data_IF_027210020942
#
_entry.id   IF_027210020942
#
_cell.length_a   1.000
_cell.length_b   1.000
_cell.length_c   1.000
_cell.angle_alpha   90.00
_cell.angle_beta   90.00
_cell.angle_gamma   90.00
#
_symmetry.space_group_name_H-M   'P 1'
#
loop_
_entity.id
_entity.type
_entity.pdbx_description
1 polymer ?
#
# COMPACT_ATOMS: atom_id res chain seq x y z
N UNK A 1 2.60 -27.07 -9.38
CA UNK A 1 3.25 -25.86 -10.65
C UNK A 1 3.55 -24.27 -10.26
N UNK A 2 4.41 -24.09 -10.75
CA UNK A 2 5.23 -22.38 -10.53
C UNK A 2 4.08 -21.57 -10.88
N UNK A 3 2.85 -20.75 -10.38
CA UNK A 3 1.85 -19.62 -10.80
C UNK A 3 3.27 -18.92 -11.13
N UNK A 4 2.68 -18.51 -12.64
CA UNK A 4 3.58 -17.74 -13.32
C UNK A 4 3.07 -15.97 -12.18
N UNK A 5 3.80 -15.30 -12.18
CA UNK A 5 3.94 -13.54 -11.60
C UNK A 5 2.57 -12.63 -12.43
N UNK A 6 2.41 -12.99 -13.19
CA UNK A 6 1.14 -12.81 -14.16
C UNK A 6 0.05 -13.06 -14.24
N UNK A 7 0.18 -14.70 -13.16
CA UNK A 7 -1.55 -15.23 -12.91
C UNK A 7 -2.13 -15.01 -11.68
N UNK A 8 -0.83 -14.80 -11.11
CA UNK A 8 -1.42 -13.91 -9.81
C UNK A 8 -1.61 -12.72 -9.90
N UNK A 9 -1.09 -11.62 -10.01
CA UNK A 9 -1.54 -10.11 -10.67
C UNK A 9 -3.01 -10.60 -11.05
N UNK A 10 -3.04 -11.12 -12.12
CA UNK A 10 -4.55 -11.50 -12.69
C UNK A 10 -5.49 -11.74 -11.31
N UNK A 11 -5.32 -12.89 -10.80
CA UNK A 11 -6.00 -13.33 -9.60
C UNK A 11 -6.67 -12.21 -8.74
N UNK A 12 -5.41 -11.51 -8.30
CA UNK A 12 -6.06 -10.14 -7.05
C UNK A 12 -6.09 -9.32 -7.94
N UNK A 13 -6.44 -9.15 -9.78
CA UNK A 13 -7.18 -8.27 -10.01
C UNK A 13 -9.01 -8.43 -10.07
N UNK A 14 -9.08 -9.80 -10.42
CA UNK A 14 -10.50 -10.99 -10.05
C UNK A 14 -11.06 -10.40 -9.00
N UNK A 15 -10.08 -10.75 -8.25
CA UNK A 15 -10.49 -10.78 -6.52
C UNK A 15 -10.99 -9.17 -6.29
N UNK A 16 -10.62 -7.99 -6.24
CA UNK A 16 -10.55 -6.69 -6.10
C UNK A 16 -11.60 -6.86 -6.77
N UNK A 17 -12.53 -6.57 -7.98
CA UNK A 17 -13.09 -6.18 -9.04
C UNK A 17 -14.41 -7.34 -8.46
N UNK A 18 -13.98 -8.74 -7.78
CA UNK A 18 -15.44 -9.48 -7.02
C UNK A 18 -15.91 -8.77 -6.10
N UNK A 19 -15.10 -8.13 -5.55
CA UNK A 19 -15.18 -7.45 -3.76
C UNK A 19 -15.73 -6.38 -4.68
N UNK A 20 -15.26 -5.39 -5.42
CA UNK A 20 -15.89 -4.02 -5.73
C UNK A 20 -17.59 -4.24 -5.80
N UNK A 21 -17.70 -5.05 -6.75
CA UNK A 21 -19.12 -5.25 -7.17
C UNK A 21 -20.51 -5.33 -6.08
N UNK A 22 -19.79 -6.09 -4.66
CA UNK A 22 -20.98 -6.26 -4.11
C UNK A 22 -21.06 -4.50 -3.30
N UNK A 23 -20.49 -3.19 -3.76
CA UNK A 23 -21.10 -2.26 -2.76
C UNK A 23 -21.11 -1.03 -3.97
N UNK A 24 -21.30 0.15 -3.70
CA UNK A 24 -21.12 1.08 -4.36
C UNK A 24 -20.14 2.25 -3.66
N UNK A 25 -19.63 1.97 -2.72
CA UNK A 25 -18.88 2.64 -1.87
C UNK A 25 -17.26 2.79 -2.09
N UNK A 26 -16.81 3.38 -1.62
CA UNK A 26 -15.02 3.41 -2.31
C UNK A 26 -14.33 2.51 -1.17
N UNK A 27 -13.38 1.35 -1.74
CA UNK A 27 -13.00 0.77 -1.10
C UNK A 27 -11.48 1.31 -0.76
N UNK A 28 -10.80 0.58 0.26
CA UNK A 28 -9.38 1.33 0.77
C UNK A 28 -9.06 -0.54 0.22
N UNK A 29 -7.56 -0.82 -0.20
CA UNK A 29 -7.15 -1.92 0.00
C UNK A 29 -5.38 -1.40 0.30
N UNK A 30 -5.55 -2.44 1.52
CA UNK A 30 -4.12 -2.00 1.74
C UNK A 30 -3.10 -3.15 0.89
N UNK A 31 -1.65 -2.93 1.27
CA UNK A 31 -0.80 -3.30 0.07
C UNK A 31 0.35 -3.74 1.09
N UNK A 32 0.27 -4.91 2.26
CA UNK A 32 1.31 -5.09 3.06
C UNK A 32 2.36 -6.08 2.84
N UNK A 33 3.65 -5.84 3.53
CA UNK A 33 4.89 -6.74 3.47
C UNK A 33 5.91 -6.14 3.95
N UNK A 34 7.03 -7.29 3.83
CA UNK A 34 8.84 -6.81 4.70
C UNK A 34 9.27 -5.52 3.31
N UNK A 35 10.31 -5.00 3.97
CA UNK A 35 10.73 -3.58 3.15
C UNK A 35 11.25 -4.14 1.97
N UNK A 36 11.40 -4.00 1.02
CA UNK A 36 12.06 -4.10 -0.43
C UNK A 36 11.37 -5.24 -1.11
N UNK A 37 10.50 -5.78 -0.86
CA UNK A 37 9.50 -7.06 -1.22
C UNK A 37 8.84 -6.63 -2.34
N UNK A 38 8.71 -5.66 -2.86
CA UNK A 38 8.30 -5.25 -4.39
C UNK A 38 6.83 -4.58 -3.97
N UNK A 39 6.21 -4.30 -2.51
CA UNK A 39 5.30 -3.70 -2.59
C UNK A 39 4.19 -2.29 -3.85
N UNK A 40 5.40 -1.63 -3.69
CA UNK A 40 5.10 -0.36 -4.42
C UNK A 40 4.93 -0.77 -5.80
N UNK A 41 5.51 -1.57 -5.87
CA UNK A 41 5.76 -2.27 -7.62
C UNK A 41 4.26 -2.88 -8.03
N UNK A 42 3.96 -3.82 -6.83
CA UNK A 42 2.50 -4.56 -7.20
C UNK A 42 1.69 -3.61 -7.33
N UNK A 43 1.11 -2.66 -6.07
CA UNK A 43 0.25 -1.41 -6.09
C UNK A 43 -0.02 -0.64 -7.57
N UNK A 44 0.98 -0.17 -7.86
CA UNK A 44 1.37 0.54 -9.44
C UNK A 44 0.90 -0.38 -10.51
N UNK A 45 1.35 -1.66 -10.56
CA UNK A 45 0.50 -2.28 -11.63
C UNK A 45 -1.23 -2.66 -11.17
N UNK A 46 -1.18 -2.73 -10.35
CA UNK A 46 -2.81 -2.65 -10.02
C UNK A 46 -3.43 -1.84 -9.85
N UNK A 47 -3.00 -0.41 -9.89
CA UNK A 47 -3.66 1.02 -10.04
C UNK A 47 -3.98 0.93 -11.64
N UNK A 48 -2.52 0.67 -12.33
CA UNK A 48 -2.77 0.47 -13.68
C UNK A 48 -3.68 -0.77 -14.71
N UNK A 49 -4.06 -1.56 -13.84
CA UNK A 49 -5.00 -2.77 -14.51
C UNK A 49 -6.83 -2.35 -14.13
N UNK A 50 -6.36 -1.40 -12.78
CA UNK A 50 -8.37 -1.18 -12.49
C UNK A 50 -8.67 -0.28 -12.78
N UNK A 51 -9.82 -0.10 -13.45
CA UNK A 51 -10.85 1.03 -13.29
C UNK A 51 -10.68 1.94 -12.40
N UNK A 52 -10.57 3.31 -12.60
CA UNK A 52 -11.03 4.39 -11.38
C UNK A 52 -9.98 3.97 -10.00
N UNK A 53 -9.21 3.38 -9.86
CA UNK A 53 -8.15 3.20 -9.25
C UNK A 53 -7.17 3.96 -8.61
N UNK A 54 -6.79 4.26 -7.87
CA UNK A 54 -5.21 5.27 -7.09
C UNK A 54 -4.78 4.70 -6.58
N UNK A 55 -3.04 4.94 -6.37
CA UNK A 55 -2.60 4.25 -5.48
C UNK A 55 -2.04 5.33 -4.58
N UNK A 56 -2.04 5.28 -3.23
CA UNK A 56 -1.14 5.99 -2.03
C UNK A 56 -0.18 5.22 -1.57
N UNK A 57 1.39 5.88 -1.49
CA UNK A 57 2.24 5.72 -0.20
C UNK A 57 1.86 6.25 0.80
N UNK A 58 1.77 5.24 1.82
CA UNK A 58 2.20 5.79 3.28
C UNK A 58 3.52 6.57 3.70
N UNK A 59 4.04 6.19 2.74
CA UNK A 59 5.66 6.71 3.30
C UNK A 59 5.62 8.68 3.07
N UNK A 60 3.97 9.37 2.51
CA UNK A 60 3.66 10.64 2.09
C UNK A 60 3.36 10.92 3.94
N UNK A 61 3.05 10.52 4.53
CA UNK A 61 2.48 10.56 5.87
C UNK A 61 3.62 10.36 7.07
N UNK A 62 4.82 9.86 6.96
CA UNK A 62 5.78 10.21 7.80
C UNK A 62 5.84 11.50 8.67
N UNK A 63 6.21 11.41 9.87
CA UNK A 63 6.70 12.66 10.61
C UNK A 63 8.21 13.08 9.84
N UNK A 64 8.03 14.85 10.18
CA UNK A 64 9.72 15.22 9.77
C UNK A 64 10.83 14.67 10.40
N UNK A 65 12.22 14.19 9.41
CA UNK A 65 13.01 13.66 10.03
C UNK A 65 13.67 14.46 11.59
N UNK A 66 13.84 16.12 11.49
CA UNK A 66 13.75 16.74 12.59
C UNK A 66 12.83 16.16 13.74
N UNK A 67 11.85 15.85 13.86
CA UNK A 67 10.90 15.64 14.87
C UNK A 67 11.43 14.16 15.23
N UNK A 68 11.15 13.47 14.10
CA UNK A 68 11.67 11.74 14.49
C UNK A 68 12.81 12.07 15.42
N UNK A 69 13.74 13.18 14.85
CA UNK A 69 14.83 13.14 15.93
C UNK A 69 14.90 13.46 17.44
N UNK A 70 14.11 14.76 17.40
CA UNK A 70 13.90 15.06 18.66
C UNK A 70 12.78 14.06 19.99
N UNK A 71 12.31 13.48 19.02
CA UNK A 71 11.46 12.00 19.67
C UNK A 71 11.96 11.16 19.79
N UNK A 72 13.74 10.79 19.57
CA UNK A 72 14.48 9.63 19.33
C UNK A 72 13.87 8.88 18.72
N UNK A 73 13.41 8.88 17.74
CA UNK A 73 12.18 7.77 16.59
C UNK A 73 13.24 7.42 15.39
N UNK A 74 14.01 8.46 15.10
CA UNK A 74 14.54 8.48 13.91
C UNK A 74 15.21 6.93 13.37
N UNK A 75 15.52 6.20 14.58
CA UNK A 75 16.53 4.43 14.07
C UNK A 75 15.26 3.57 13.99
N UNK A 76 13.77 4.20 14.16
CA UNK A 76 12.45 3.29 14.63
C UNK A 76 11.65 3.69 13.38
N UNK A 77 12.29 4.97 12.35
CA UNK A 77 11.56 5.19 10.71
C UNK A 77 10.37 4.13 10.34
N UNK A 78 9.47 4.20 10.30
CA UNK A 78 8.38 2.95 9.74
C UNK A 78 7.92 2.10 11.05
N UNK A 79 7.51 2.13 12.32
CA UNK A 79 6.79 1.69 12.89
C UNK A 79 5.81 2.82 13.59
N UNK A 80 4.25 2.55 14.22
CA UNK A 80 3.10 3.09 13.98
C UNK A 80 3.95 4.54 14.58
N UNK A 81 4.19 4.79 15.57
CA UNK A 81 4.50 6.17 16.27
C UNK A 81 5.18 7.40 15.73
N UNK A 82 5.68 6.57 14.17
CA UNK A 82 6.59 7.73 13.43
C UNK A 82 5.98 8.10 12.12
N UNK A 83 4.30 8.44 11.94
CA UNK A 83 3.74 8.42 10.91
C UNK A 83 2.80 9.65 11.70
N UNK A 84 2.14 10.83 11.02
CA UNK A 84 1.49 12.23 11.14
C UNK A 84 0.09 11.21 10.67
N UNK A 85 -0.52 10.39 12.16
CA UNK A 85 -2.28 10.48 11.82
C UNK A 85 -3.24 11.16 11.98
N UNK A 86 -2.75 12.76 12.90
CA UNK A 86 -3.19 13.86 13.38
C UNK A 86 -3.54 14.71 12.38
N UNK A 87 -2.58 15.12 11.14
CA UNK A 87 -2.06 16.15 10.01
C UNK A 87 -1.61 17.23 10.33
#
# INVERSE_FOLDING_TARGET
MVTNWEDQVDGLVDDIETVRKHTTHRRIIAVAGPPASGKTTLAQILADRLTNCSYLSLDGFYLDNSILTEKGLRDRKGSPETFDVNG
#
